data_IF_751929807487
#
_entry.id   IF_751929807487
#
_cell.length_a   1.000
_cell.length_b   1.000
_cell.length_c   1.000
_cell.angle_alpha   90.00
_cell.angle_beta   90.00
_cell.angle_gamma   90.00
#
_symmetry.space_group_name_H-M   'P 1'
#
loop_
_entity.id
_entity.type
_entity.pdbx_description
1 polymer ?
2 non-polymer ?
3 water ?
#
# COMPACT_ATOMS: atom_id res chain seq x y z
N UNK A 42 0.71 -16.41 -2.52
CA UNK A 42 2.04 -16.04 -2.05
C UNK A 42 2.74 -15.17 -3.10
N UNK A 43 2.42 -13.89 -3.09
CA UNK A 43 2.83 -12.96 -4.14
C UNK A 43 2.53 -11.54 -3.64
N UNK A 44 2.92 -10.55 -4.45
CA UNK A 44 2.41 -9.20 -4.27
C UNK A 44 0.98 -9.16 -4.79
N UNK A 45 0.07 -8.59 -4.01
CA UNK A 45 -1.35 -8.60 -4.32
C UNK A 45 -1.91 -7.23 -4.69
N UNK A 46 -1.06 -6.21 -4.78
CA UNK A 46 -1.54 -4.89 -5.17
C UNK A 46 -1.81 -4.81 -6.67
N UNK A 47 -2.57 -3.80 -7.06
CA UNK A 47 -2.66 -3.41 -8.47
C UNK A 47 -1.28 -2.88 -8.86
N UNK A 48 -1.09 -2.55 -10.14
CA UNK A 48 0.24 -2.11 -10.57
C UNK A 48 0.15 -1.07 -11.65
N UNK A 49 1.18 -0.23 -11.82
CA UNK A 49 1.17 0.79 -12.85
C UNK A 49 1.67 0.33 -14.21
N UNK A 50 0.95 0.64 -15.28
CA UNK A 50 1.43 0.51 -16.64
C UNK A 50 1.59 1.90 -17.22
N UNK A 51 2.73 2.16 -17.86
CA UNK A 51 2.91 3.46 -18.50
C UNK A 51 1.93 3.66 -19.64
N UNK A 52 1.47 2.57 -20.26
CA UNK A 52 0.55 2.62 -21.37
C UNK A 52 -0.36 1.41 -21.30
N UNK A 53 -1.50 1.49 -21.98
CA UNK A 53 -2.36 0.33 -22.15
C UNK A 53 -1.69 -0.65 -23.10
N UNK A 54 -1.70 -1.92 -22.76
CA UNK A 54 -1.21 -2.99 -23.64
C UNK A 54 -2.43 -3.64 -24.29
N UNK A 55 -2.65 -3.43 -25.58
CA UNK A 55 -3.84 -4.02 -26.20
C UNK A 55 -3.84 -5.53 -26.06
N UNK A 56 -5.01 -6.09 -25.79
CA UNK A 56 -5.15 -7.52 -25.60
C UNK A 56 -4.79 -8.03 -24.22
N UNK A 57 -4.03 -7.26 -23.44
CA UNK A 57 -3.62 -7.71 -22.11
C UNK A 57 -4.83 -7.62 -21.18
N UNK A 58 -5.17 -8.74 -20.54
CA UNK A 58 -6.29 -8.81 -19.62
C UNK A 58 -5.77 -9.11 -18.23
N UNK A 59 -5.83 -8.10 -17.35
CA UNK A 59 -5.35 -8.27 -15.98
C UNK A 59 -6.15 -9.35 -15.26
N UNK A 60 -7.46 -9.40 -15.46
CA UNK A 60 -8.27 -10.38 -14.74
C UNK A 60 -7.84 -11.79 -15.10
N UNK A 61 -7.60 -12.07 -16.39
CA UNK A 61 -7.14 -13.40 -16.79
C UNK A 61 -5.78 -13.74 -16.17
N UNK A 62 -4.88 -12.76 -16.12
CA UNK A 62 -3.53 -13.00 -15.61
C UNK A 62 -3.56 -13.16 -14.09
N UNK A 63 -4.32 -12.32 -13.40
CA UNK A 63 -4.36 -12.40 -11.95
C UNK A 63 -5.10 -13.64 -11.50
N UNK A 64 -6.20 -13.97 -12.17
CA UNK A 64 -7.05 -15.07 -11.72
C UNK A 64 -6.63 -16.41 -12.31
N UNK A 65 -5.78 -16.43 -13.34
CA UNK A 65 -5.27 -17.69 -13.91
C UNK A 65 -3.75 -17.70 -13.92
N UNK A 66 -3.10 -17.42 -12.80
CA UNK A 66 -1.63 -17.29 -12.82
C UNK A 66 -0.91 -18.53 -13.30
N UNK A 67 -1.54 -19.70 -13.25
CA UNK A 67 -0.90 -20.91 -13.75
C UNK A 67 -0.98 -21.02 -15.26
N UNK A 68 -1.95 -20.35 -15.88
CA UNK A 68 -2.05 -20.30 -17.32
C UNK A 68 -1.20 -19.19 -17.93
N UNK A 69 -0.90 -18.13 -17.18
CA UNK A 69 -0.18 -16.97 -17.71
C UNK A 69 0.97 -16.60 -16.80
N UNK A 70 1.89 -17.54 -16.53
CA UNK A 70 2.91 -17.25 -15.52
C UNK A 70 3.87 -16.13 -15.91
N UNK A 71 4.23 -16.04 -17.19
CA UNK A 71 5.19 -15.03 -17.60
C UNK A 71 4.54 -13.67 -17.69
N UNK A 72 3.26 -13.63 -18.09
CA UNK A 72 2.51 -12.38 -17.93
C UNK A 72 2.41 -11.99 -16.46
N UNK A 73 2.25 -12.98 -15.57
CA UNK A 73 2.15 -12.64 -14.16
C UNK A 73 3.46 -12.08 -13.64
N UNK A 74 4.58 -12.50 -14.24
CA UNK A 74 5.89 -11.92 -13.94
C UNK A 74 6.00 -10.49 -14.43
N UNK A 75 5.42 -10.19 -15.60
CA UNK A 75 5.36 -8.82 -16.07
C UNK A 75 4.64 -7.93 -15.07
N UNK A 76 3.49 -8.39 -14.58
CA UNK A 76 2.75 -7.65 -13.58
C UNK A 76 3.59 -7.50 -12.30
N UNK A 77 4.22 -8.59 -11.86
CA UNK A 77 5.04 -8.55 -10.66
C UNK A 77 6.13 -7.48 -10.72
N UNK A 78 6.81 -7.36 -11.87
CA UNK A 78 7.85 -6.35 -12.04
C UNK A 78 7.31 -4.95 -11.81
N UNK A 79 6.06 -4.70 -12.21
CA UNK A 79 5.45 -3.40 -11.98
C UNK A 79 4.98 -3.24 -10.55
N UNK A 80 4.55 -4.32 -9.92
CA UNK A 80 4.24 -4.28 -8.50
C UNK A 80 5.49 -3.92 -7.69
N UNK A 81 6.62 -4.52 -8.06
CA UNK A 81 7.89 -4.24 -7.40
C UNK A 81 8.33 -2.81 -7.65
N UNK A 82 8.24 -2.36 -8.90
CA UNK A 82 8.60 -1.00 -9.25
C UNK A 82 7.85 0.03 -8.42
N UNK A 83 6.53 -0.14 -8.29
CA UNK A 83 5.74 0.82 -7.53
C UNK A 83 6.16 0.84 -6.07
N UNK A 84 6.41 -0.33 -5.50
CA UNK A 84 6.96 -0.38 -4.15
C UNK A 84 8.32 0.31 -4.07
N UNK A 85 9.15 0.18 -5.10
CA UNK A 85 10.46 0.83 -5.08
C UNK A 85 10.30 2.35 -5.00
N UNK A 86 9.39 2.90 -5.80
CA UNK A 86 9.09 4.32 -5.73
C UNK A 86 8.59 4.69 -4.33
N UNK A 87 7.76 3.83 -3.70
CA UNK A 87 7.27 4.13 -2.36
C UNK A 87 8.41 4.23 -1.35
N UNK A 88 9.40 3.36 -1.47
CA UNK A 88 10.46 3.26 -0.47
C UNK A 88 11.73 4.01 -0.83
N UNK A 89 11.81 4.67 -1.96
CA UNK A 89 13.14 5.04 -2.45
C UNK A 89 13.73 6.27 -1.78
N UNK A 90 13.03 6.93 -0.85
CA UNK A 90 13.65 8.00 -0.07
C UNK A 90 14.05 7.56 1.33
N UNK A 91 13.87 6.29 1.68
CA UNK A 91 14.20 5.82 3.01
C UNK A 91 15.67 5.38 3.08
N UNK A 92 16.29 5.65 4.22
CA UNK A 92 17.64 5.19 4.51
C UNK A 92 17.50 3.99 5.43
N UNK A 93 17.57 2.79 4.86
CA UNK A 93 17.39 1.59 5.66
C UNK A 93 18.54 1.37 6.64
N UNK A 94 19.68 2.06 6.45
CA UNK A 94 20.75 1.92 7.45
C UNK A 94 20.39 2.63 8.73
N UNK A 95 19.63 3.73 8.65
CA UNK A 95 19.20 4.43 9.85
C UNK A 95 18.00 3.77 10.50
N UNK A 96 17.15 3.11 9.71
CA UNK A 96 15.99 2.44 10.26
C UNK A 96 16.42 1.29 11.16
N UNK A 97 15.76 1.19 12.32
CA UNK A 97 15.97 0.06 13.22
C UNK A 97 14.73 -0.77 13.45
N UNK A 98 13.53 -0.17 13.37
CA UNK A 98 12.29 -0.88 13.59
C UNK A 98 11.27 -0.44 12.55
N UNK A 99 10.55 -1.43 12.01
CA UNK A 99 9.56 -1.22 10.95
C UNK A 99 8.27 -1.92 11.37
N UNK A 100 7.15 -1.26 11.13
CA UNK A 100 5.83 -1.84 11.31
C UNK A 100 5.10 -1.83 9.96
N UNK A 101 4.46 -2.95 9.66
CA UNK A 101 3.53 -3.04 8.53
C UNK A 101 2.16 -3.30 9.15
N UNK A 102 1.24 -2.32 9.07
CA UNK A 102 0.01 -2.44 9.84
C UNK A 102 -1.11 -3.13 9.09
N UNK A 103 -0.81 -3.68 7.92
CA UNK A 103 -1.77 -4.53 7.22
C UNK A 103 -0.92 -5.46 6.38
N UNK A 104 -0.22 -6.38 7.03
CA UNK A 104 0.89 -7.07 6.40
C UNK A 104 0.48 -8.32 5.64
N UNK A 105 -0.78 -8.70 5.67
CA UNK A 105 -1.25 -9.89 4.97
C UNK A 105 -0.54 -11.11 5.52
N UNK A 106 0.10 -11.88 4.66
CA UNK A 106 0.94 -12.97 5.20
C UNK A 106 2.37 -12.35 5.71
N UNK A 107 2.62 -10.99 5.75
CA UNK A 107 3.96 -10.39 6.03
C UNK A 107 5.06 -10.35 4.97
N UNK A 108 4.77 -9.97 3.72
CA UNK A 108 5.79 -10.00 2.66
C UNK A 108 6.94 -9.04 2.96
N UNK A 109 6.62 -7.76 3.18
CA UNK A 109 7.69 -6.79 3.45
C UNK A 109 8.30 -7.00 4.83
N UNK A 110 7.53 -7.49 5.79
CA UNK A 110 8.11 -7.71 7.11
C UNK A 110 9.22 -8.76 7.02
N UNK A 111 9.02 -9.79 6.21
CA UNK A 111 10.05 -10.81 6.05
C UNK A 111 11.19 -10.32 5.17
N UNK A 112 10.88 -9.78 3.98
CA UNK A 112 11.94 -9.40 3.06
C UNK A 112 12.81 -8.28 3.61
N UNK A 113 12.20 -7.28 4.26
CA UNK A 113 13.01 -6.20 4.83
C UNK A 113 13.97 -6.79 5.85
N UNK A 114 13.46 -7.68 6.72
CA UNK A 114 14.28 -8.25 7.78
C UNK A 114 15.37 -9.14 7.21
N UNK A 115 15.12 -9.85 6.11
CA UNK A 115 16.18 -10.70 5.60
C UNK A 115 17.20 -9.91 4.79
N UNK A 116 16.78 -8.81 4.15
CA UNK A 116 17.71 -7.99 3.40
C UNK A 116 18.57 -7.10 4.29
N UNK A 117 18.03 -6.67 5.43
CA UNK A 117 18.69 -5.75 6.36
C UNK A 117 18.78 -6.40 7.73
N UNK A 118 19.83 -7.18 8.00
CA UNK A 118 19.86 -7.98 9.23
C UNK A 118 19.81 -7.16 10.52
N UNK A 119 20.04 -5.86 10.49
CA UNK A 119 19.97 -5.04 11.68
C UNK A 119 18.57 -4.53 12.00
N UNK A 120 17.59 -4.80 11.15
CA UNK A 120 16.23 -4.27 11.33
C UNK A 120 15.36 -5.33 12.00
N UNK A 121 14.51 -4.87 12.91
CA UNK A 121 13.44 -5.70 13.46
C UNK A 121 12.11 -5.20 12.90
N UNK A 122 11.26 -6.15 12.50
CA UNK A 122 10.03 -5.84 11.78
C UNK A 122 8.84 -6.46 12.48
N UNK A 123 7.73 -5.72 12.51
CA UNK A 123 6.47 -6.19 13.07
C UNK A 123 5.37 -6.07 12.01
N UNK A 124 4.47 -7.02 12.01
CA UNK A 124 3.32 -6.97 11.13
C UNK A 124 2.02 -7.24 11.90
N UNK A 125 0.97 -6.54 11.50
CA UNK A 125 -0.37 -6.74 12.00
C UNK A 125 -1.22 -7.21 10.82
N UNK A 126 -1.96 -8.30 11.00
CA UNK A 126 -2.95 -8.71 10.00
C UNK A 126 -4.20 -9.19 10.72
N UNK A 127 -5.37 -8.82 10.19
CA UNK A 127 -6.63 -9.23 10.79
C UNK A 127 -6.93 -10.70 10.57
N UNK A 128 -6.20 -11.36 9.68
CA UNK A 128 -6.53 -12.71 9.22
C UNK A 128 -5.66 -13.73 9.93
N UNK A 129 -6.30 -14.59 10.73
CA UNK A 129 -5.55 -15.58 11.51
C UNK A 129 -4.65 -16.43 10.62
N UNK A 130 -5.18 -16.92 9.49
CA UNK A 130 -4.42 -17.82 8.64
C UNK A 130 -3.20 -17.13 8.04
N UNK A 131 -3.31 -15.83 7.79
CA UNK A 131 -2.17 -15.08 7.26
C UNK A 131 -1.07 -14.92 8.30
N UNK A 132 -1.44 -14.59 9.54
CA UNK A 132 -0.46 -14.51 10.61
C UNK A 132 0.25 -15.83 10.80
N UNK A 133 -0.52 -16.93 10.87
CA UNK A 133 0.09 -18.25 11.02
C UNK A 133 1.05 -18.56 9.88
N UNK A 134 0.63 -18.29 8.64
CA UNK A 134 1.50 -18.54 7.50
C UNK A 134 2.74 -17.65 7.56
N UNK A 135 2.55 -16.38 7.88
CA UNK A 135 3.70 -15.48 7.97
C UNK A 135 4.69 -15.92 9.04
N UNK A 136 4.19 -16.26 10.23
CA UNK A 136 5.08 -16.69 11.30
C UNK A 136 5.73 -18.04 11.00
N UNK A 137 5.08 -18.92 10.25
CA UNK A 137 5.74 -20.13 9.77
C UNK A 137 6.92 -19.77 8.87
N UNK A 138 6.69 -18.87 7.91
CA UNK A 138 7.75 -18.48 6.98
C UNK A 138 8.89 -17.77 7.71
N UNK A 139 8.55 -17.00 8.74
CA UNK A 139 9.58 -16.41 9.59
C UNK A 139 10.42 -17.49 10.25
N UNK A 140 9.77 -18.53 10.78
CA UNK A 140 10.50 -19.63 11.37
C UNK A 140 11.33 -20.39 10.34
N UNK A 141 10.73 -20.68 9.18
CA UNK A 141 11.45 -21.43 8.15
C UNK A 141 12.72 -20.69 7.72
N UNK A 142 12.77 -19.38 7.90
CA UNK A 142 13.93 -18.59 7.52
C UNK A 142 14.79 -18.19 8.71
N UNK A 143 14.42 -18.60 9.93
CA UNK A 143 15.21 -18.33 11.14
C UNK A 143 15.31 -16.84 11.44
N UNK A 144 14.22 -16.09 11.17
CA UNK A 144 14.15 -14.67 11.44
C UNK A 144 13.34 -14.34 12.69
N UNK A 145 12.95 -15.35 13.47
CA UNK A 145 12.05 -15.11 14.58
C UNK A 145 12.57 -14.12 15.60
N UNK A 146 13.89 -13.98 15.68
CA UNK A 146 14.46 -13.04 16.64
C UNK A 146 14.28 -11.60 16.22
N UNK A 147 13.91 -11.34 14.97
CA UNK A 147 13.81 -9.97 14.47
C UNK A 147 12.50 -9.67 13.74
N UNK A 148 11.69 -10.67 13.42
CA UNK A 148 10.45 -10.47 12.67
C UNK A 148 9.34 -11.23 13.37
N UNK A 149 8.18 -10.61 13.47
CA UNK A 149 7.05 -11.21 14.17
C UNK A 149 5.77 -10.61 13.62
N UNK A 150 4.78 -11.46 13.39
CA UNK A 150 3.48 -11.04 12.87
C UNK A 150 2.44 -11.30 13.93
N UNK A 151 1.55 -10.35 14.13
CA UNK A 151 0.49 -10.46 15.12
C UNK A 151 -0.86 -10.51 14.42
N UNK A 152 -1.74 -11.38 14.91
CA UNK A 152 -3.12 -11.41 14.44
C UNK A 152 -3.91 -10.40 15.26
N UNK A 153 -3.91 -9.15 14.81
CA UNK A 153 -4.49 -8.05 15.57
C UNK A 153 -5.11 -7.03 14.63
N UNK A 154 -5.95 -6.17 15.21
CA UNK A 154 -6.72 -5.19 14.47
C UNK A 154 -6.04 -3.84 14.68
N UNK A 155 -5.48 -3.28 13.61
CA UNK A 155 -4.68 -2.08 13.69
C UNK A 155 -5.49 -0.85 14.05
N UNK A 156 -6.81 -0.92 13.94
CA UNK A 156 -7.69 0.19 14.34
C UNK A 156 -8.15 0.06 15.79
N UNK A 157 -7.79 -1.02 16.49
CA UNK A 157 -8.26 -1.26 17.85
C UNK A 157 -7.16 -1.72 18.80
N UNK A 158 -6.28 -2.60 18.36
CA UNK A 158 -5.19 -3.11 19.19
C UNK A 158 -3.94 -2.23 19.06
N UNK A 159 -3.44 -1.73 20.19
CA UNK A 159 -2.27 -0.84 20.15
C UNK A 159 -1.05 -1.57 19.60
N UNK A 160 -0.35 -0.92 18.68
CA UNK A 160 0.93 -1.45 18.23
C UNK A 160 1.87 -1.60 19.42
N UNK A 161 2.73 -2.62 19.45
CA UNK A 161 3.50 -2.89 20.66
C UNK A 161 4.81 -2.13 20.79
N UNK A 162 5.28 -1.40 19.76
CA UNK A 162 6.60 -0.80 19.83
C UNK A 162 6.54 0.63 19.30
N UNK A 163 7.72 1.26 19.21
CA UNK A 163 7.92 2.52 18.52
C UNK A 163 8.77 2.27 17.28
N UNK A 164 8.36 2.83 16.14
CA UNK A 164 8.94 2.45 14.86
C UNK A 164 9.52 3.64 14.12
N UNK A 165 10.59 3.39 13.37
CA UNK A 165 11.15 4.39 12.48
C UNK A 165 10.40 4.52 11.18
N UNK A 166 9.70 3.46 10.78
CA UNK A 166 8.99 3.43 9.51
C UNK A 166 7.74 2.60 9.69
N UNK A 167 6.62 3.10 9.22
CA UNK A 167 5.31 2.45 9.35
C UNK A 167 4.70 2.41 7.96
N UNK A 168 4.30 1.21 7.53
CA UNK A 168 3.88 0.95 6.16
C UNK A 168 2.46 0.42 6.15
N UNK A 169 1.64 0.96 5.25
CA UNK A 169 0.29 0.46 5.04
C UNK A 169 -0.05 0.52 3.56
N UNK A 170 0.04 -0.63 2.89
CA UNK A 170 -0.15 -0.73 1.45
C UNK A 170 -1.54 -1.28 1.19
N UNK A 171 -2.43 -0.40 0.70
CA UNK A 171 -3.82 -0.73 0.42
C UNK A 171 -4.54 -1.26 1.65
N UNK A 172 -4.40 -0.56 2.77
CA UNK A 172 -4.94 -1.02 4.03
C UNK A 172 -6.12 -0.16 4.50
N UNK A 173 -5.92 1.16 4.59
CA UNK A 173 -6.79 1.98 5.42
C UNK A 173 -8.19 2.13 4.83
N UNK A 174 -8.36 1.95 3.53
CA UNK A 174 -9.71 2.05 3.00
C UNK A 174 -10.56 0.84 3.39
N UNK A 175 -9.94 -0.22 3.90
CA UNK A 175 -10.72 -1.30 4.50
C UNK A 175 -11.08 -1.05 5.96
N UNK A 176 -10.64 0.05 6.52
CA UNK A 176 -10.84 0.29 7.92
C UNK A 176 -11.85 1.40 8.19
N UNK A 177 -12.94 1.08 8.88
CA UNK A 177 -13.93 2.07 9.19
C UNK A 177 -13.51 3.14 10.17
N UNK A 178 -12.83 2.73 11.23
CA UNK A 178 -12.44 3.67 12.27
C UNK A 178 -11.09 4.28 11.98
N UNK A 179 -11.12 5.38 11.24
CA UNK A 179 -9.90 6.00 10.75
C UNK A 179 -9.12 6.66 11.86
N UNK A 180 -9.81 7.30 12.80
CA UNK A 180 -9.11 7.99 13.88
C UNK A 180 -8.42 7.00 14.80
N UNK A 181 -9.08 5.89 15.12
CA UNK A 181 -8.42 4.88 15.92
C UNK A 181 -7.13 4.41 15.27
N UNK A 182 -7.19 4.12 13.97
CA UNK A 182 -6.02 3.70 13.24
C UNK A 182 -4.92 4.76 13.28
N UNK A 183 -5.25 6.02 12.98
CA UNK A 183 -4.16 7.01 12.90
C UNK A 183 -3.70 7.49 14.26
N UNK A 184 -4.54 7.40 15.30
CA UNK A 184 -4.05 7.50 16.66
C UNK A 184 -2.99 6.44 16.93
N UNK A 185 -3.25 5.20 16.50
CA UNK A 185 -2.32 4.12 16.72
C UNK A 185 -0.99 4.37 16.01
N UNK A 186 -1.07 4.82 14.75
CA UNK A 186 0.12 5.08 13.94
C UNK A 186 0.94 6.21 14.55
N UNK A 187 0.28 7.32 14.86
CA UNK A 187 1.00 8.47 15.38
C UNK A 187 1.66 8.16 16.72
N UNK A 188 0.97 7.42 17.59
CA UNK A 188 1.50 7.10 18.90
C UNK A 188 2.65 6.11 18.84
N UNK A 189 2.79 5.38 17.74
CA UNK A 189 3.89 4.44 17.59
C UNK A 189 4.97 4.92 16.64
N UNK A 190 4.96 6.19 16.26
CA UNK A 190 5.91 6.70 15.28
C UNK A 190 6.98 7.52 15.98
N UNK A 191 8.23 7.16 15.76
CA UNK A 191 9.32 7.93 16.31
C UNK A 191 9.34 9.32 15.67
N UNK A 192 9.89 10.30 16.39
CA UNK A 192 9.71 11.68 15.98
C UNK A 192 10.26 11.92 14.57
N UNK A 193 11.39 11.28 14.22
CA UNK A 193 11.98 11.42 12.90
C UNK A 193 11.55 10.31 11.95
N UNK A 194 10.47 9.60 12.25
CA UNK A 194 10.05 8.49 11.43
C UNK A 194 9.16 8.91 10.25
N UNK A 195 8.91 7.93 9.40
CA UNK A 195 8.13 8.09 8.18
C UNK A 195 6.97 7.09 8.18
N UNK A 196 5.81 7.54 7.69
CA UNK A 196 4.69 6.67 7.36
C UNK A 196 4.60 6.59 5.83
N UNK A 197 4.51 5.38 5.31
CA UNK A 197 4.42 5.14 3.87
C UNK A 197 3.09 4.44 3.59
N UNK A 198 2.25 5.06 2.79
CA UNK A 198 0.95 4.50 2.47
C UNK A 198 0.78 4.41 0.97
N UNK A 199 -0.03 3.44 0.58
CA UNK A 199 -0.52 3.34 -0.78
C UNK A 199 -2.02 3.28 -0.51
N UNK A 200 -2.78 4.27 -0.96
CA UNK A 200 -4.18 4.36 -0.60
C UNK A 200 -4.99 5.23 -1.57
N UNK A 201 -6.29 5.20 -1.41
CA UNK A 201 -7.20 5.96 -2.24
C UNK A 201 -7.68 7.29 -1.63
N UNK A 202 -7.80 8.29 -2.48
CA UNK A 202 -8.41 9.57 -2.17
C UNK A 202 -9.68 9.70 -3.01
N UNK A 203 -10.77 10.14 -2.38
CA UNK A 203 -12.02 10.38 -3.11
C UNK A 203 -12.03 11.82 -3.61
N UNK A 204 -12.39 12.01 -4.88
CA UNK A 204 -12.39 13.32 -5.49
C UNK A 204 -13.78 13.92 -5.52
N UNK A 205 -14.58 13.58 -4.53
CA UNK A 205 -15.98 13.92 -4.43
C UNK A 205 -16.21 14.81 -3.22
N UNK A 206 -17.42 15.36 -3.12
CA UNK A 206 -17.73 16.21 -1.98
C UNK A 206 -17.83 15.41 -0.70
N UNK A 207 -18.27 14.15 -0.78
CA UNK A 207 -18.41 13.31 0.37
C UNK A 207 -17.58 12.06 0.21
N UNK A 208 -17.33 11.35 1.31
CA UNK A 208 -16.54 10.14 1.20
C UNK A 208 -17.25 9.10 0.34
N UNK A 209 -16.45 8.21 -0.25
CA UNK A 209 -17.00 7.10 -1.04
C UNK A 209 -17.02 5.86 -0.16
N UNK A 210 -18.22 5.36 0.10
CA UNK A 210 -18.46 4.30 1.08
C UNK A 210 -19.25 3.17 0.43
N UNK A 211 -18.97 1.95 0.88
CA UNK A 211 -19.71 0.76 0.45
C UNK A 211 -19.66 -0.26 1.58
N UNK A 212 -20.80 -0.42 2.28
CA UNK A 212 -20.84 -1.19 3.52
C UNK A 212 -20.74 -2.70 3.28
N UNK A 213 -21.32 -3.21 2.19
CA UNK A 213 -21.29 -4.65 1.96
C UNK A 213 -19.86 -5.15 1.80
N UNK A 214 -18.96 -4.33 1.25
CA UNK A 214 -17.55 -4.67 1.18
C UNK A 214 -16.73 -3.94 2.23
N UNK A 215 -17.37 -3.14 3.09
CA UNK A 215 -16.69 -2.39 4.13
C UNK A 215 -15.48 -1.65 3.57
N UNK A 216 -15.75 -0.80 2.58
CA UNK A 216 -14.78 0.10 1.99
C UNK A 216 -15.23 1.53 2.28
N UNK A 217 -14.31 2.36 2.77
CA UNK A 217 -14.59 3.77 2.99
C UNK A 217 -13.37 4.58 2.59
N UNK A 218 -13.58 5.49 1.64
CA UNK A 218 -12.50 6.27 1.06
C UNK A 218 -12.67 7.73 1.41
N UNK A 219 -11.78 8.32 2.21
CA UNK A 219 -11.96 9.72 2.59
C UNK A 219 -11.74 10.65 1.40
N UNK A 220 -12.43 11.78 1.44
CA UNK A 220 -12.22 12.85 0.49
C UNK A 220 -10.87 13.53 0.73
N UNK A 221 -10.55 14.45 -0.16
CA UNK A 221 -9.33 15.25 -0.03
C UNK A 221 -9.31 15.99 1.30
N UNK A 222 -10.39 16.71 1.59
CA UNK A 222 -10.45 17.48 2.83
C UNK A 222 -10.39 16.57 4.04
N UNK A 223 -11.05 15.41 3.97
CA UNK A 223 -11.02 14.48 5.09
C UNK A 223 -9.61 13.96 5.33
N UNK A 224 -8.84 13.71 4.26
CA UNK A 224 -7.46 13.30 4.43
C UNK A 224 -6.61 14.41 5.05
N UNK A 225 -6.77 15.65 4.56
CA UNK A 225 -6.04 16.77 5.13
C UNK A 225 -6.21 16.80 6.64
N UNK A 226 -7.44 16.69 7.11
CA UNK A 226 -7.74 16.91 8.52
C UNK A 226 -7.41 15.69 9.35
N UNK A 227 -7.63 14.50 8.80
CA UNK A 227 -7.28 13.26 9.48
C UNK A 227 -5.79 13.21 9.80
N UNK A 228 -4.95 13.48 8.81
CA UNK A 228 -3.51 13.48 9.04
C UNK A 228 -3.14 14.57 10.02
N UNK A 229 -3.58 15.80 9.75
CA UNK A 229 -3.21 16.91 10.62
C UNK A 229 -3.65 16.64 12.06
N UNK A 230 -4.82 16.05 12.25
CA UNK A 230 -5.31 15.79 13.61
C UNK A 230 -4.34 14.91 14.39
N UNK A 231 -3.63 14.02 13.70
CA UNK A 231 -2.71 13.09 14.35
C UNK A 231 -1.26 13.42 14.07
N UNK A 232 -0.97 14.72 13.93
CA UNK A 232 0.37 15.27 13.91
C UNK A 232 1.15 14.93 12.64
N UNK A 233 0.47 14.53 11.57
CA UNK A 233 1.14 14.04 10.38
C UNK A 233 1.01 15.03 9.24
N UNK A 234 2.12 15.23 8.52
CA UNK A 234 2.16 16.13 7.37
C UNK A 234 2.63 15.33 6.17
N UNK A 235 2.16 15.75 5.01
CA UNK A 235 2.52 15.08 3.77
C UNK A 235 3.87 15.60 3.29
N UNK A 236 4.84 14.70 3.18
CA UNK A 236 6.12 15.11 2.62
C UNK A 236 6.11 14.97 1.11
N UNK A 237 5.47 13.92 0.62
CA UNK A 237 5.32 13.68 -0.80
C UNK A 237 4.02 12.93 -1.02
N UNK A 238 3.31 13.29 -2.09
CA UNK A 238 2.09 12.59 -2.50
C UNK A 238 2.19 12.39 -4.01
N UNK A 239 2.06 11.13 -4.45
CA UNK A 239 2.33 10.74 -5.84
C UNK A 239 1.07 10.08 -6.38
N UNK A 240 0.56 10.60 -7.50
CA UNK A 240 -0.67 10.11 -8.08
C UNK A 240 -0.35 9.07 -9.15
N UNK A 241 -0.80 7.83 -8.91
CA UNK A 241 -0.57 6.72 -9.82
C UNK A 241 -1.81 6.41 -10.66
N UNK A 242 -2.89 7.18 -10.49
CA UNK A 242 -4.19 6.80 -11.05
C UNK A 242 -4.16 6.48 -12.54
N UNK A 243 -3.58 7.30 -13.42
CA UNK A 243 -3.64 6.98 -14.87
C UNK A 243 -2.95 5.68 -15.21
N UNK A 244 -1.85 5.39 -14.52
CA UNK A 244 -1.09 4.19 -14.77
C UNK A 244 -1.77 2.94 -14.21
N UNK A 245 -2.45 3.08 -13.07
CA UNK A 245 -3.25 1.97 -12.56
C UNK A 245 -4.41 1.69 -13.52
N UNK A 246 -5.05 2.76 -13.99
CA UNK A 246 -6.16 2.59 -14.94
C UNK A 246 -5.68 1.93 -16.23
N UNK A 247 -4.48 2.29 -16.70
CA UNK A 247 -3.94 1.65 -17.90
C UNK A 247 -3.83 0.14 -17.69
N UNK A 248 -3.34 -0.28 -16.53
CA UNK A 248 -3.15 -1.69 -16.25
C UNK A 248 -4.46 -2.42 -16.08
N UNK A 249 -5.47 -1.75 -15.52
CA UNK A 249 -6.77 -2.37 -15.27
C UNK A 249 -7.72 -2.22 -16.44
N UNK A 250 -7.30 -1.61 -17.54
CA UNK A 250 -8.14 -1.54 -18.73
C UNK A 250 -8.39 -2.96 -19.24
N UNK A 251 -9.61 -3.44 -19.05
CA UNK A 251 -9.94 -4.87 -19.20
C UNK A 251 -11.38 -4.91 -19.71
N UNK A 252 -11.60 -4.57 -20.99
CA UNK A 252 -12.97 -4.27 -21.44
C UNK A 252 -13.97 -5.40 -21.28
N UNK A 253 -13.58 -6.66 -21.38
CA UNK A 253 -14.54 -7.74 -21.25
C UNK A 253 -14.57 -8.34 -19.85
N UNK A 254 -13.99 -7.67 -18.85
CA UNK A 254 -13.78 -8.30 -17.56
C UNK A 254 -15.11 -8.74 -16.95
N UNK A 255 -16.13 -7.90 -17.04
CA UNK A 255 -17.38 -8.23 -16.38
C UNK A 255 -18.00 -9.48 -17.00
N UNK A 256 -17.82 -9.68 -18.30
CA UNK A 256 -18.28 -10.92 -18.93
C UNK A 256 -17.38 -12.10 -18.57
N UNK A 257 -16.07 -11.88 -18.57
CA UNK A 257 -15.12 -12.94 -18.29
C UNK A 257 -15.35 -13.56 -16.92
N UNK A 258 -15.47 -12.71 -15.89
CA UNK A 258 -15.55 -13.23 -14.53
C UNK A 258 -16.89 -13.91 -14.26
N UNK A 259 -17.89 -13.71 -15.13
CA UNK A 259 -19.10 -14.50 -15.02
C UNK A 259 -18.89 -15.94 -15.44
N UNK A 260 -17.74 -16.27 -16.04
CA UNK A 260 -17.40 -17.66 -16.35
C UNK A 260 -16.48 -18.27 -15.31
N UNK A 261 -16.47 -17.71 -14.10
CA UNK A 261 -15.61 -18.15 -13.01
C UNK A 261 -16.45 -18.53 -11.80
N UNK A 262 -15.92 -19.36 -10.91
CA UNK A 262 -16.68 -19.70 -9.70
C UNK A 262 -17.10 -18.47 -8.93
N UNK A 263 -18.25 -18.59 -8.26
CA UNK A 263 -18.79 -17.44 -7.53
C UNK A 263 -17.77 -16.89 -6.53
N UNK A 264 -17.02 -17.77 -5.88
CA UNK A 264 -15.98 -17.34 -4.95
C UNK A 264 -15.05 -16.34 -5.64
N UNK A 265 -14.25 -16.84 -6.58
CA UNK A 265 -13.40 -16.02 -7.44
C UNK A 265 -14.15 -14.76 -7.85
N UNK A 266 -15.32 -14.95 -8.44
CA UNK A 266 -16.07 -13.83 -9.00
C UNK A 266 -16.37 -12.77 -7.97
N UNK A 267 -16.86 -13.19 -6.79
CA UNK A 267 -17.13 -12.23 -5.72
C UNK A 267 -15.88 -11.49 -5.30
N UNK A 268 -14.74 -12.20 -5.27
CA UNK A 268 -13.48 -11.59 -4.81
C UNK A 268 -13.01 -10.49 -5.75
N UNK A 269 -12.93 -10.79 -7.05
CA UNK A 269 -12.34 -9.85 -7.99
C UNK A 269 -13.23 -8.65 -8.27
N UNK A 270 -14.53 -8.76 -8.03
CA UNK A 270 -15.44 -7.69 -8.43
C UNK A 270 -15.10 -6.37 -7.75
N UNK A 271 -14.40 -6.40 -6.61
CA UNK A 271 -14.01 -5.16 -5.95
C UNK A 271 -12.90 -4.46 -6.72
N UNK A 272 -11.99 -5.24 -7.32
CA UNK A 272 -11.01 -4.67 -8.24
C UNK A 272 -11.71 -4.08 -9.46
N UNK A 273 -12.78 -4.71 -9.94
CA UNK A 273 -13.52 -4.14 -11.06
C UNK A 273 -14.11 -2.79 -10.67
N UNK A 274 -14.77 -2.74 -9.51
CA UNK A 274 -15.42 -1.50 -9.08
C UNK A 274 -14.40 -0.39 -8.87
N UNK A 275 -13.24 -0.70 -8.29
CA UNK A 275 -12.20 0.32 -8.16
C UNK A 275 -11.72 0.77 -9.53
N UNK A 276 -11.59 -0.18 -10.46
CA UNK A 276 -11.23 0.17 -11.84
C UNK A 276 -12.21 1.19 -12.41
N UNK A 277 -13.50 0.93 -12.26
CA UNK A 277 -14.52 1.82 -12.78
C UNK A 277 -14.40 3.20 -12.14
N UNK A 278 -14.30 3.22 -10.81
CA UNK A 278 -14.21 4.51 -10.09
C UNK A 278 -12.96 5.28 -10.51
N UNK A 279 -11.85 4.56 -10.71
CA UNK A 279 -10.61 5.21 -11.19
C UNK A 279 -10.79 5.79 -12.58
N UNK A 280 -11.37 5.02 -13.50
CA UNK A 280 -11.56 5.51 -14.86
C UNK A 280 -12.41 6.78 -14.86
N UNK A 281 -13.44 6.81 -14.02
CA UNK A 281 -14.35 7.95 -13.99
C UNK A 281 -13.73 9.18 -13.32
N UNK A 282 -12.64 9.01 -12.57
CA UNK A 282 -12.01 10.08 -11.85
C UNK A 282 -12.53 10.29 -10.43
N UNK A 283 -13.41 9.41 -9.96
CA UNK A 283 -14.03 9.59 -8.65
C UNK A 283 -13.04 9.37 -7.52
N UNK A 284 -12.05 8.51 -7.74
CA UNK A 284 -11.02 8.24 -6.75
C UNK A 284 -9.65 8.34 -7.39
N UNK A 285 -8.64 8.48 -6.54
CA UNK A 285 -7.27 8.53 -6.98
C UNK A 285 -6.47 7.53 -6.16
N UNK A 286 -5.58 6.79 -6.83
CA UNK A 286 -4.69 5.81 -6.21
C UNK A 286 -3.31 6.45 -6.04
N UNK A 287 -2.85 6.57 -4.78
CA UNK A 287 -1.71 7.44 -4.51
C UNK A 287 -0.75 6.79 -3.53
N UNK A 288 0.51 7.21 -3.64
CA UNK A 288 1.56 6.88 -2.71
C UNK A 288 1.72 8.08 -1.78
N UNK A 289 1.65 7.82 -0.48
CA UNK A 289 1.79 8.85 0.54
C UNK A 289 3.10 8.64 1.27
N UNK A 290 3.86 9.72 1.46
CA UNK A 290 5.03 9.73 2.33
C UNK A 290 4.83 10.82 3.36
N UNK A 291 4.64 10.41 4.61
CA UNK A 291 4.25 11.30 5.68
C UNK A 291 5.35 11.43 6.71
N UNK A 292 5.37 12.57 7.38
CA UNK A 292 6.27 12.82 8.49
C UNK A 292 5.46 13.34 9.66
N UNK A 293 6.07 13.28 10.83
CA UNK A 293 5.45 13.78 12.06
C UNK A 293 5.89 15.20 12.33
N UNK A 294 4.94 16.06 12.65
CA UNK A 294 5.22 17.45 12.96
C UNK A 294 4.50 17.86 14.24
N UNK A 295 4.84 17.21 15.37
CA UNK A 295 4.04 17.43 16.59
C UNK A 295 4.19 18.81 17.20
N UNK A 296 5.35 19.43 17.09
CA UNK A 296 5.52 20.75 17.67
C UNK A 296 4.84 21.83 16.84
N UNK A 297 4.18 21.45 15.75
CA UNK A 297 3.47 22.36 14.85
C UNK A 297 1.96 22.35 15.15
N UNK A 298 1.27 23.44 14.78
CA UNK A 298 -0.14 23.57 15.13
C UNK A 298 -1.01 22.85 14.11
N UNK A 299 -2.21 22.46 14.55
CA UNK A 299 -3.13 21.75 13.66
C UNK A 299 -3.40 22.57 12.41
N UNK A 300 -3.71 23.86 12.58
CA UNK A 300 -3.99 24.71 11.44
C UNK A 300 -2.82 24.72 10.45
N UNK A 301 -1.59 24.77 10.96
CA UNK A 301 -0.44 24.78 10.07
C UNK A 301 -0.27 23.45 9.36
N UNK A 302 -0.51 22.34 10.04
CA UNK A 302 -0.43 21.04 9.38
C UNK A 302 -1.49 20.94 8.30
N UNK A 303 -2.67 21.49 8.57
CA UNK A 303 -3.77 21.49 7.62
C UNK A 303 -3.39 22.23 6.34
N UNK A 304 -2.80 23.42 6.49
CA UNK A 304 -2.43 24.22 5.33
C UNK A 304 -1.34 23.52 4.52
N UNK A 305 -0.39 22.89 5.20
CA UNK A 305 0.64 22.13 4.49
C UNK A 305 0.04 21.01 3.68
N UNK A 306 -0.77 20.17 4.32
CA UNK A 306 -1.34 19.03 3.62
C UNK A 306 -2.18 19.49 2.43
N UNK A 307 -2.90 20.60 2.58
CA UNK A 307 -3.71 21.14 1.49
C UNK A 307 -2.86 21.50 0.28
N UNK A 308 -1.74 22.20 0.52
CA UNK A 308 -0.84 22.57 -0.56
C UNK A 308 -0.33 21.34 -1.30
N UNK A 309 0.02 20.28 -0.54
CA UNK A 309 0.60 19.10 -1.15
C UNK A 309 -0.43 18.38 -2.01
N UNK A 310 -1.67 18.26 -1.52
CA UNK A 310 -2.70 17.54 -2.27
C UNK A 310 -3.20 18.31 -3.47
N UNK A 311 -3.01 19.62 -3.52
CA UNK A 311 -3.39 20.37 -4.71
C UNK A 311 -2.36 20.25 -5.83
N UNK A 312 -1.24 19.55 -5.60
CA UNK A 312 -0.16 19.45 -6.58
C UNK A 312 0.48 18.07 -6.51
N UNK A 313 -0.35 17.02 -6.61
CA UNK A 313 0.16 15.66 -6.53
C UNK A 313 1.18 15.39 -7.64
N UNK A 314 2.26 14.69 -7.29
CA UNK A 314 3.29 14.39 -8.29
C UNK A 314 2.81 13.27 -9.20
N UNK A 315 2.89 13.41 -10.51
CA UNK A 315 2.59 12.27 -11.39
C UNK A 315 3.61 11.16 -11.15
N UNK A 316 3.09 9.94 -11.04
CA UNK A 316 3.96 8.79 -10.86
C UNK A 316 5.11 8.72 -11.87
N UNK A 317 4.92 8.95 -13.18
CA UNK A 317 6.08 8.89 -14.08
C UNK A 317 7.20 9.83 -13.67
N UNK A 318 6.86 10.98 -13.11
CA UNK A 318 7.88 11.91 -12.63
C UNK A 318 8.65 11.34 -11.44
N UNK A 319 7.93 10.82 -10.45
CA UNK A 319 8.60 10.23 -9.29
C UNK A 319 9.42 9.02 -9.70
N UNK A 320 8.91 8.22 -10.63
CA UNK A 320 9.66 7.05 -11.10
C UNK A 320 10.92 7.46 -11.84
N UNK A 321 10.83 8.48 -12.70
CA UNK A 321 12.02 8.92 -13.44
C UNK A 321 13.07 9.49 -12.49
N UNK A 322 12.63 10.24 -11.49
CA UNK A 322 13.55 10.74 -10.46
C UNK A 322 14.26 9.60 -9.75
N UNK A 323 13.51 8.58 -9.31
CA UNK A 323 14.14 7.43 -8.68
C UNK A 323 15.19 6.81 -9.59
N UNK A 324 14.81 6.53 -10.85
CA UNK A 324 15.74 5.90 -11.78
C UNK A 324 16.97 6.75 -11.97
N UNK A 325 16.78 8.06 -12.17
CA UNK A 325 17.94 8.93 -12.40
C UNK A 325 18.85 9.01 -11.17
N UNK A 326 18.27 8.90 -9.97
CA UNK A 326 19.07 8.95 -8.75
C UNK A 326 19.93 7.71 -8.59
N UNK A 327 19.51 6.60 -9.17
CA UNK A 327 20.19 5.34 -9.00
C UNK A 327 20.04 4.70 -7.63
N UNK A 328 19.26 5.31 -6.72
CA UNK A 328 19.14 4.82 -5.35
C UNK A 328 17.81 4.08 -5.22
N UNK A 329 17.89 2.76 -5.13
CA UNK A 329 16.68 1.93 -5.11
C UNK A 329 16.89 0.91 -4.01
N UNK A 330 16.66 1.27 -2.75
CA UNK A 330 17.10 0.38 -1.66
C UNK A 330 16.21 -0.83 -1.42
N UNK A 331 14.94 -0.78 -1.80
CA UNK A 331 14.05 -1.89 -1.45
C UNK A 331 12.73 -1.71 -2.19
N UNK A 332 12.15 -2.78 -2.74
CA UNK A 332 12.65 -4.14 -2.89
C UNK A 332 13.61 -4.22 -4.07
N UNK A 333 14.26 -5.34 -4.25
CA UNK A 333 15.06 -5.59 -5.44
C UNK A 333 14.26 -6.44 -6.41
N UNK A 334 14.45 -6.20 -7.71
CA UNK A 334 13.82 -7.05 -8.70
C UNK A 334 14.50 -8.42 -8.70
N UNK A 335 13.69 -9.47 -8.79
CA UNK A 335 14.21 -10.82 -8.95
C UNK A 335 14.83 -10.97 -10.33
N UNK A 336 15.93 -11.73 -10.40
CA UNK A 336 16.65 -11.90 -11.64
C UNK A 336 16.95 -13.38 -11.87
N UNK A 337 16.96 -13.78 -13.15
CA UNK A 337 17.28 -15.16 -13.50
C UNK A 337 18.76 -15.45 -13.23
N UNK A 338 19.02 -16.60 -12.62
CA UNK A 338 20.37 -17.03 -12.30
C UNK A 338 21.16 -15.96 -11.54
#
# INVERSE_FOLDING_TARGET
GSNQTNRTRRETSMRSAHPEFENKAVEIYTYSANSSEAEFSEDYLTVCPFERKIPGFSMSRVILNPEKYPLEREMVREKQVEMRQVLFCKENFSRVQKVLDFGCGHGTDVIQIAELYPHIKTHGFTITKAQAELGNQRIAQKNLGARAKIFNKDSSKDAFPDLYDMIVGIEVSFHIRNKHGLFQNISSSLNEEGTVLLIDYIANTRGPIVDQNVEVSIPTVQEWIELLAEHQLVIDEIIDVSPQIANALHDPDVEQYIKHLPKAVQDLYINTVNQSISLERGWISYCLFKLKKAPHLTYTKRCEWNASKLSKKRPYPEALAEMINSGYIPYPKQQTRTQPNPNA
#
